data_IF_788699395144
#
_entry.id   IF_788699395144
#
_cell.length_a   1.000
_cell.length_b   1.000
_cell.length_c   1.000
_cell.angle_alpha   90.00
_cell.angle_beta   90.00
_cell.angle_gamma   90.00
#
_symmetry.space_group_name_H-M   'P 1'
#
loop_
_entity.id
_entity.type
_entity.pdbx_description
1 polymer ?
#
# COMPACT_ATOMS: atom_id res chain seq x y z
N UNK A 1 -2.63 0.81 -4.77
CA UNK A 1 -2.56 0.13 -3.85
C UNK A 1 -3.08 0.35 -2.55
N UNK A 2 -2.44 -0.72 -1.67
CA UNK A 2 -3.46 -0.72 -0.62
C UNK A 2 -2.93 -0.08 0.73
N UNK A 3 -1.56 0.59 0.81
CA UNK A 3 -0.60 0.86 1.31
C UNK A 3 -0.14 2.01 0.35
N UNK A 4 -0.48 3.35 1.30
CA UNK A 4 -0.53 4.80 1.18
C UNK A 4 -1.37 5.44 1.14
N UNK A 5 -1.55 6.89 0.37
CA UNK A 5 -3.28 7.64 0.93
C UNK A 5 -2.57 8.23 -0.71
N UNK A 6 -3.75 9.77 -0.20
CA UNK A 6 -4.27 10.27 -1.43
C UNK A 6 -4.88 11.45 -1.23
N UNK A 7 -5.46 12.45 -1.85
CA UNK A 7 -6.35 13.09 -1.96
C UNK A 7 -7.73 12.83 -3.05
N UNK A 8 -9.21 13.78 -2.68
CA UNK A 8 -9.77 13.87 -3.97
C UNK A 8 -10.24 15.20 -3.95
N UNK A 9 -10.30 15.74 -4.84
CA UNK A 9 -11.08 16.90 -5.16
C UNK A 9 -12.14 16.60 -6.27
N UNK A 10 -13.36 17.14 -5.63
CA UNK A 10 -14.59 16.97 -6.63
C UNK A 10 -15.15 18.14 -6.59
N UNK A 11 -16.12 17.86 -7.74
CA UNK A 11 -17.46 18.54 -7.96
C UNK A 11 -18.90 17.72 -8.80
N UNK A 12 -19.91 18.14 -7.77
CA UNK A 12 -20.60 18.00 -8.21
C UNK A 12 -21.64 18.66 -9.42
N UNK A 13 -22.34 18.08 -9.98
CA UNK A 13 -23.62 18.87 -11.21
C UNK A 13 -23.84 20.49 -10.20
N UNK A 14 -24.21 20.55 -9.00
CA UNK A 14 -24.95 21.60 -8.71
C UNK A 14 -24.23 22.60 -8.48
N UNK A 15 -22.90 22.35 -8.75
CA UNK A 15 -21.68 23.01 -8.57
C UNK A 15 -20.91 22.49 -6.94
N UNK A 16 -21.31 22.15 -6.07
CA UNK A 16 -20.77 21.88 -4.96
C UNK A 16 -19.42 21.79 -5.27
N UNK A 17 -18.22 22.00 -4.70
CA UNK A 17 -16.99 21.31 -4.72
C UNK A 17 -16.78 21.44 -3.06
N UNK A 18 -15.63 20.38 -3.05
CA UNK A 18 -15.09 19.42 -1.53
C UNK A 18 -13.79 18.62 -1.82
N UNK A 19 -13.34 18.64 -0.53
CA UNK A 19 -11.88 17.63 -1.45
C UNK A 19 -12.45 16.08 0.16
N UNK A 20 -11.22 15.42 0.16
CA UNK A 20 -11.23 14.36 0.99
C UNK A 20 -10.18 14.06 0.95
N UNK A 21 -9.04 14.34 1.97
CA UNK A 21 -7.87 14.06 2.76
C UNK A 21 -7.94 12.23 2.53
N UNK A 22 -7.05 11.85 2.59
CA UNK A 22 -6.71 10.30 2.97
C UNK A 22 -5.14 10.11 2.97
N UNK A 23 -4.64 11.23 2.87
CA UNK A 23 -3.41 10.35 3.58
C UNK A 23 -2.60 10.01 4.30
N UNK A 24 -1.14 9.30 4.26
CA UNK A 24 -0.85 8.33 5.63
C UNK A 24 -0.88 9.45 6.80
N UNK A 25 -0.78 8.63 8.22
CA UNK A 25 -1.05 9.50 9.11
C UNK A 25 0.55 8.75 9.90
N UNK A 26 1.19 9.67 10.59
CA UNK A 26 2.41 9.07 11.74
C UNK A 26 2.02 8.19 12.70
N UNK A 27 2.37 6.82 12.70
CA UNK A 27 2.08 6.05 13.98
C UNK A 27 1.83 6.96 15.31
N UNK A 28 0.83 6.16 15.60
CA UNK A 28 0.71 6.94 17.36
C UNK A 28 2.38 6.80 17.99
N UNK A 29 3.00 5.95 18.15
CA UNK A 29 4.01 6.55 18.41
C UNK A 29 5.44 7.17 18.49
N UNK A 30 5.12 7.91 16.82
CA UNK A 30 6.02 8.92 16.11
C UNK A 30 6.14 9.84 17.40
N UNK A 31 7.49 10.73 17.38
CA UNK A 31 7.86 12.03 18.39
C UNK A 31 8.74 12.92 17.67
N UNK A 32 9.18 13.89 18.04
CA UNK A 32 9.84 14.74 17.04
C UNK A 32 11.42 14.10 16.93
N UNK A 33 11.71 13.55 17.68
CA UNK A 33 13.15 13.27 18.11
C UNK A 33 13.41 11.79 17.49
N UNK A 34 12.14 10.60 16.72
CA UNK A 34 12.54 9.84 16.15
C UNK A 34 13.38 9.40 15.67
N UNK A 35 13.85 10.18 14.75
CA UNK A 35 14.84 10.05 13.60
C UNK A 35 16.45 10.93 14.15
N UNK A 36 16.86 11.18 15.75
CA UNK A 36 18.11 11.68 15.87
C UNK A 36 19.15 10.73 16.92
N UNK A 37 19.71 10.70 16.50
CA UNK A 37 20.99 10.03 17.47
C UNK A 37 20.64 10.89 19.50
N UNK A 38 21.30 9.90 20.05
CA UNK A 38 21.17 10.32 21.95
C UNK A 38 22.13 12.10 21.50
N UNK A 39 22.83 12.45 20.53
CA UNK A 39 23.73 13.60 20.41
C UNK A 39 22.62 14.88 19.22
N UNK A 40 21.29 14.61 19.18
CA UNK A 40 20.34 14.98 18.27
C UNK A 40 21.34 15.47 17.23
N UNK A 41 21.80 14.40 16.39
CA UNK A 41 22.20 14.34 14.90
C UNK A 41 21.13 13.44 14.54
N UNK A 42 20.92 14.40 12.87
CA UNK A 42 20.21 13.11 11.90
C UNK A 42 20.87 11.97 11.56
N UNK A 43 19.83 10.43 12.11
CA UNK A 43 20.49 9.25 11.64
C UNK A 43 20.02 8.99 10.29
N UNK A 44 21.24 8.69 9.29
CA UNK A 44 20.88 8.77 7.52
C UNK A 44 19.99 7.39 7.34
N UNK A 45 19.24 7.92 6.64
CA UNK A 45 18.00 6.70 5.77
C UNK A 45 17.09 6.87 6.85
N UNK A 46 16.59 7.14 8.17
CA UNK A 46 15.96 6.13 9.31
C UNK A 46 14.30 6.63 8.94
N UNK A 47 14.48 7.85 8.09
CA UNK A 47 12.98 9.00 7.77
C UNK A 47 13.15 8.46 6.13
N UNK A 48 13.63 7.42 5.38
CA UNK A 48 13.39 6.79 4.03
C UNK A 48 13.31 5.68 3.93
N UNK A 49 13.95 4.84 4.97
CA UNK A 49 13.54 3.35 4.50
C UNK A 49 13.65 2.53 5.91
N UNK A 50 13.25 1.38 5.61
CA UNK A 50 12.87 0.82 7.11
C UNK A 50 11.47 1.10 7.83
N UNK A 51 11.03 0.65 8.71
CA UNK A 51 9.93 0.57 9.34
C UNK A 51 9.37 1.91 10.05
N UNK A 52 10.34 2.47 10.56
CA UNK A 52 10.19 4.20 10.58
C UNK A 52 9.87 5.01 10.07
N UNK A 53 10.46 4.62 8.47
CA UNK A 53 9.88 5.64 7.44
C UNK A 53 8.66 5.36 6.89
N UNK A 54 7.60 4.10 7.71
CA UNK A 54 6.49 3.51 7.09
C UNK A 54 4.98 4.35 7.87
N UNK A 55 4.46 5.15 7.01
CA UNK A 55 3.13 5.44 7.78
C UNK A 55 1.85 5.04 7.72
N UNK A 56 1.13 5.12 8.50
CA UNK A 56 -0.28 3.88 8.61
C UNK A 56 -0.88 4.60 7.08
N UNK A 57 -1.63 3.38 6.57
CA UNK A 57 -2.43 3.69 5.23
C UNK A 57 -3.05 4.40 5.22
N UNK A 58 -3.52 5.34 4.45
CA UNK A 58 -5.10 6.17 4.23
C UNK A 58 -5.92 5.32 3.52
N UNK A 59 -5.20 5.49 2.08
CA UNK A 59 -5.82 4.91 0.86
C UNK A 59 -7.55 3.81 1.05
N UNK A 60 -7.26 2.61 1.93
CA UNK A 60 -8.51 1.51 1.69
C UNK A 60 -9.49 2.77 2.54
N UNK A 61 -9.04 3.57 4.20
CA UNK A 61 -10.57 4.52 4.62
C UNK A 61 -10.67 5.14 3.75
N UNK A 62 -9.91 5.90 2.56
CA UNK A 62 -10.58 6.87 1.92
C UNK A 62 -11.27 6.47 0.82
N UNK A 63 -10.80 5.64 -0.09
CA UNK A 63 -11.69 4.78 -1.02
C UNK A 63 -12.44 4.48 -0.61
N UNK A 64 -13.04 3.90 0.76
CA UNK A 64 -14.18 3.41 1.02
C UNK A 64 -15.11 4.58 1.41
N UNK A 65 -14.25 5.62 2.00
CA UNK A 65 -15.37 6.59 2.35
C UNK A 65 -15.96 7.61 0.94
N UNK A 66 -14.71 7.31 -0.10
CA UNK A 66 -15.78 7.87 -1.29
C UNK A 66 -16.32 6.96 -1.80
N UNK A 67 -16.97 6.15 -1.73
CA UNK A 67 -17.32 4.73 -2.19
C UNK A 67 -18.82 4.88 -1.26
N UNK A 68 -18.92 5.29 -0.08
CA UNK A 68 -19.84 5.24 1.18
C UNK A 68 -20.73 7.24 0.59
N UNK A 69 -19.93 8.07 0.04
CA UNK A 69 -20.37 8.86 -0.37
C UNK A 69 -20.72 9.25 -1.82
N UNK A 70 -20.37 8.53 -2.66
CA UNK A 70 -21.03 8.95 -4.35
C UNK A 70 -20.44 7.74 -5.23
N UNK A 71 -20.47 6.23 -4.43
CA UNK A 71 -20.59 4.91 -4.74
C UNK A 71 -21.91 4.74 -5.55
N UNK A 72 -22.40 4.23 -6.73
CA UNK A 72 -23.64 3.34 -7.03
C UNK A 72 -23.74 2.49 -7.00
N UNK A 73 -22.63 1.49 -7.72
CA UNK A 73 -22.36 -0.03 -7.72
C UNK A 73 -22.45 -0.02 -6.47
N UNK A 74 -22.48 -1.62 -5.95
CA UNK A 74 -22.38 -2.64 -4.79
C UNK A 74 -20.10 -2.73 -4.74
N UNK A 75 -19.94 -2.43 -3.31
CA UNK A 75 -18.45 -2.88 -3.56
C UNK A 75 -18.14 -4.20 -3.80
N UNK A 76 -18.67 -5.02 -4.00
CA UNK A 76 -18.33 -6.43 -4.36
C UNK A 76 -18.19 -6.04 -6.10
N UNK A 77 -18.98 -5.31 -6.86
CA UNK A 77 -18.67 -5.43 -8.25
C UNK A 77 -17.82 -4.49 -8.42
N UNK A 78 -17.21 -3.87 -7.61
CA UNK A 78 -16.36 -3.06 -7.95
C UNK A 78 -14.64 -3.45 -7.42
N UNK A 79 -14.84 -4.53 -6.72
CA UNK A 79 -13.40 -4.96 -6.38
C UNK A 79 -13.38 -6.48 -6.61
N UNK A 80 -14.47 -7.30 -6.80
CA UNK A 80 -13.76 -8.55 -7.14
C UNK A 80 -13.62 -8.57 -8.81
N UNK A 81 -13.73 -7.97 -9.82
CA UNK A 81 -12.63 -8.07 -11.05
C UNK A 81 -10.84 -7.80 -10.72
N UNK A 82 -10.87 -7.07 -9.70
CA UNK A 82 -9.37 -6.80 -8.84
C UNK A 82 -9.15 -8.13 -8.47
N UNK A 83 -9.55 -8.37 -7.46
CA UNK A 83 -9.28 -9.96 -7.20
C UNK A 83 -9.40 -11.14 -7.89
N UNK A 84 -10.01 -11.14 -9.18
CA UNK A 84 -9.58 -12.29 -9.93
C UNK A 84 -8.42 -11.86 -11.31
N UNK A 85 -8.47 -10.14 -11.30
CA UNK A 85 -6.98 -10.12 -11.93
C UNK A 85 -5.65 -10.38 -11.20
N UNK A 86 -5.55 -9.67 -10.08
CA UNK A 86 -4.62 -10.31 -9.21
C UNK A 86 -3.99 -12.22 -9.08
N UNK A 87 -5.20 -12.87 -8.79
CA UNK A 87 -4.99 -14.41 -9.10
C UNK A 87 -4.62 -14.55 -10.71
N UNK A 88 -5.32 -14.55 -11.67
CA UNK A 88 -4.82 -14.59 -12.57
C UNK A 88 -3.79 -13.71 -13.14
N UNK A 89 -3.06 -13.11 -12.87
CA UNK A 89 -1.95 -12.42 -13.17
C UNK A 89 -1.63 -11.27 -13.76
N UNK A 90 -1.01 -10.31 -14.20
CA UNK A 90 -0.16 -9.22 -15.27
C UNK A 90 0.14 -9.81 -15.87
N UNK A 91 0.07 -9.79 -17.13
CA UNK A 91 1.46 -9.95 -17.97
C UNK A 91 2.20 -8.54 -18.16
N UNK A 92 3.35 -8.49 -17.67
CA UNK A 92 4.30 -8.11 -17.48
C UNK A 92 4.51 -7.16 -19.15
N UNK A 93 4.92 -5.90 -19.23
CA UNK A 93 5.24 -5.14 -20.68
C UNK A 93 6.37 -4.97 -20.62
N UNK A 94 6.97 -4.55 -21.41
CA UNK A 94 8.74 -4.16 -21.53
C UNK A 94 9.10 -2.77 -20.66
N UNK A 95 8.11 -1.97 -20.75
CA UNK A 95 8.04 -0.56 -19.70
C UNK A 95 8.05 -1.29 -18.61
N UNK A 96 7.36 -1.86 -18.29
CA UNK A 96 7.67 -3.26 -16.35
C UNK A 96 8.74 -3.16 -16.11
N UNK A 97 9.09 -4.56 -17.27
CA UNK A 97 10.35 -5.37 -17.39
C UNK A 97 11.26 -3.96 -16.85
N UNK A 98 11.87 -2.85 -18.06
CA UNK A 98 12.87 -2.23 -17.57
C UNK A 98 12.72 -1.69 -16.51
N UNK A 99 11.56 -1.29 -15.43
CA UNK A 99 11.31 -0.63 -14.32
C UNK A 99 11.53 -1.35 -13.46
N UNK A 100 11.22 -2.75 -13.40
CA UNK A 100 11.63 -3.84 -12.31
C UNK A 100 12.89 -4.31 -12.53
N UNK A 101 13.36 -4.25 -13.79
CA UNK A 101 14.93 -4.65 -13.27
C UNK A 101 15.90 -3.28 -12.98
N UNK A 102 15.71 -2.24 -13.35
CA UNK A 102 16.31 -0.82 -12.31
C UNK A 102 16.05 -0.86 -11.14
N UNK A 103 15.18 -0.98 -10.45
CA UNK A 103 14.45 -1.18 -9.02
C UNK A 103 14.97 -2.35 -8.37
N UNK A 104 15.46 -3.52 -8.61
CA UNK A 104 15.31 -4.94 -8.38
C UNK A 104 16.47 -4.44 -7.28
N UNK A 105 17.89 -3.94 -7.28
CA UNK A 105 18.88 -4.29 -6.43
C UNK A 105 18.04 -3.56 -4.99
N UNK A 106 17.39 -2.16 -5.07
CA UNK A 106 16.76 -1.89 -3.90
C UNK A 106 15.65 -2.78 -3.61
N UNK A 107 14.57 -3.39 -4.09
CA UNK A 107 14.03 -4.75 -3.95
C UNK A 107 14.77 -5.48 -2.72
N UNK A 108 15.48 -6.02 -3.53
CA UNK A 108 16.85 -7.12 -2.29
C UNK A 108 17.10 -6.30 -1.37
N UNK A 109 17.55 -5.35 -1.09
CA UNK A 109 18.26 -4.26 -0.28
C UNK A 109 16.79 -4.41 0.90
N UNK A 110 15.83 -3.94 0.74
CA UNK A 110 15.05 -3.52 1.26
C UNK A 110 13.83 -5.26 2.18
N UNK A 111 14.16 -6.06 1.01
CA UNK A 111 13.35 -7.45 1.40
C UNK A 111 13.73 -8.77 1.17
N UNK A 112 15.15 -8.90 1.24
CA UNK A 112 15.97 -10.16 1.18
C UNK A 112 15.71 -10.61 -0.44
N UNK A 113 16.65 -11.40 -0.85
CA UNK A 113 16.47 -12.24 -1.88
C UNK A 113 15.95 -12.55 -2.53
N UNK A 114 14.68 -13.38 -1.28
CA UNK A 114 13.65 -14.45 -1.17
C UNK A 114 12.53 -13.29 -1.66
N UNK A 115 12.50 -12.23 -2.05
CA UNK A 115 11.51 -11.02 -2.76
C UNK A 115 11.07 -11.37 -3.87
N UNK A 116 9.57 -11.79 -3.85
CA UNK A 116 9.26 -11.63 -5.34
C UNK A 116 9.82 -10.77 -6.57
N UNK A 117 10.72 -10.07 -6.50
CA UNK A 117 10.96 -8.90 -7.59
C UNK A 117 12.39 -8.85 -7.54
N UNK A 118 12.84 -9.85 -6.69
CA UNK A 118 14.43 -10.20 -6.78
C UNK A 118 14.73 -11.02 -8.44
N UNK A 119 13.88 -11.85 -8.49
CA UNK A 119 14.24 -12.38 -10.27
C UNK A 119 14.27 -11.30 -11.19
N UNK A 120 14.78 -11.76 -12.73
CA UNK A 120 14.38 -10.91 -13.72
C UNK A 120 13.24 -11.32 -14.25
N UNK A 121 12.25 -10.17 -14.70
CA UNK A 121 11.16 -10.18 -15.49
C UNK A 121 11.81 -9.53 -16.87
N UNK A 122 11.33 -10.36 -17.98
CA UNK A 122 10.95 -10.47 -19.44
C UNK A 122 9.66 -9.78 -19.88
N UNK A 123 9.50 -8.65 -20.67
CA UNK A 123 8.25 -8.70 -21.14
C UNK A 123 7.55 -10.31 -21.19
N UNK A 124 6.04 -10.16 -21.41
CA UNK A 124 5.44 -11.55 -21.89
C UNK A 124 5.29 -12.30 -20.63
N UNK A 125 6.06 -12.21 -19.32
CA UNK A 125 6.10 -12.57 -17.95
C UNK A 125 4.19 -12.30 -17.44
N UNK A 126 4.37 -13.75 -16.40
CA UNK A 126 2.96 -13.33 -15.92
C UNK A 126 3.36 -13.12 -14.45
N UNK A 127 3.11 -12.32 -13.40
CA UNK A 127 3.11 -11.84 -12.26
C UNK A 127 1.87 -11.55 -11.46
N UNK A 128 1.64 -12.80 -10.64
CA UNK A 128 0.47 -13.13 -9.81
C UNK A 128 0.52 -12.35 -8.63
N UNK A 129 -0.40 -11.89 -7.77
CA UNK A 129 -0.52 -11.60 -6.64
C UNK A 129 -1.86 -12.20 -5.84
N UNK A 130 -1.48 -13.70 -5.20
CA UNK A 130 -2.67 -14.33 -4.54
C UNK A 130 -2.52 -13.55 -2.89
N UNK A 131 -1.64 -13.21 -2.50
CA UNK A 131 -1.62 -12.42 -0.92
C UNK A 131 -2.26 -11.16 -1.14
N UNK A 132 -2.44 -10.72 -2.16
CA UNK A 132 -2.74 -9.33 -2.52
C UNK A 132 -4.43 -9.39 -2.37
N UNK A 133 -4.86 -10.16 -3.41
CA UNK A 133 -5.99 -11.25 -3.51
C UNK A 133 -6.94 -11.17 -2.54
N UNK A 134 -6.24 -12.19 -1.44
CA UNK A 134 -7.20 -12.38 -0.67
C UNK A 134 -6.94 -10.72 0.91
N UNK A 135 -6.02 -10.61 0.55
CA UNK A 135 -5.84 -9.10 1.20
C UNK A 135 -7.33 -7.74 0.89
N UNK A 136 -7.30 -8.25 -0.45
CA UNK A 136 -8.83 -7.43 -1.68
C UNK A 136 -9.65 -7.98 -1.04
N UNK A 137 -10.23 -9.43 -0.84
CA UNK A 137 -11.32 -10.34 -0.40
C UNK A 137 -11.95 -9.79 1.23
N UNK A 138 -10.50 -9.48 1.64
CA UNK A 138 -11.05 -9.29 3.20
C UNK A 138 -11.21 -7.57 3.24
N UNK A 139 -11.29 -7.09 2.68
CA UNK A 139 -11.43 -5.43 2.60
C UNK A 139 -13.09 -6.02 2.02
N UNK A 140 -13.23 -6.23 0.77
CA UNK A 140 -14.58 -6.54 0.50
C UNK A 140 -15.62 -6.80 1.30
N UNK A 141 -15.17 -8.05 1.78
CA UNK A 141 -15.85 -8.75 2.92
C UNK A 141 -16.16 -7.74 4.44
N UNK A 142 -15.06 -7.60 4.85
CA UNK A 142 -15.27 -6.51 6.01
C UNK A 142 -15.14 -5.05 6.12
N UNK A 143 -15.05 -4.75 5.26
CA UNK A 143 -14.95 -2.77 4.91
C UNK A 143 -13.27 -2.39 5.28
N UNK A 144 -13.38 -1.37 6.01
CA UNK A 144 -12.38 -1.10 6.53
C UNK A 144 -11.45 -2.08 7.70
N UNK A 145 -12.45 -2.73 8.21
CA UNK A 145 -11.48 -3.60 9.28
C UNK A 145 -10.96 -4.73 8.94
N UNK A 146 -11.19 -4.94 7.50
CA UNK A 146 -10.56 -6.40 6.62
C UNK A 146 -9.12 -5.86 6.33
N UNK A 147 -8.64 -4.23 6.58
CA UNK A 147 -6.88 -3.67 6.66
C UNK A 147 -7.10 -3.45 8.03
N UNK A 148 -7.50 -2.82 8.86
CA UNK A 148 -7.00 -1.98 9.74
C UNK A 148 -7.75 -2.66 11.36
N UNK A 149 -7.91 -3.88 10.80
CA UNK A 149 -7.99 -4.87 12.19
C UNK A 149 -7.64 -6.24 11.73
N UNK A 150 -7.76 -7.01 12.97
CA UNK A 150 -7.20 -8.23 12.48
C UNK A 150 -6.50 -8.60 11.69
N UNK A 151 -6.38 -10.08 11.42
CA UNK A 151 -5.11 -10.66 10.97
C UNK A 151 -4.10 -9.52 9.96
N UNK A 152 -4.65 -9.06 9.48
CA UNK A 152 -4.30 -8.07 8.13
C UNK A 152 -3.25 -7.01 8.94
N UNK A 153 -3.95 -6.60 9.98
CA UNK A 153 -3.29 -4.89 10.86
C UNK A 153 -2.06 -6.00 11.40
N UNK A 154 -2.28 -7.18 12.00
CA UNK A 154 -1.44 -7.48 12.56
C UNK A 154 -0.22 -8.30 12.58
N UNK A 155 -0.39 -8.38 10.88
CA UNK A 155 1.00 -8.95 10.37
C UNK A 155 1.81 -8.02 9.73
N UNK A 156 0.68 -6.89 9.23
CA UNK A 156 1.37 -5.64 8.57
C UNK A 156 2.05 -4.94 10.10
N UNK A 157 1.83 -4.29 11.15
CA UNK A 157 2.52 -4.03 12.15
C UNK A 157 3.46 -5.24 12.83
N UNK A 158 3.25 -6.05 12.53
CA UNK A 158 4.32 -7.49 13.08
C UNK A 158 5.26 -7.29 11.91
N UNK A 159 5.27 -7.15 10.80
CA UNK A 159 6.43 -6.58 9.82
C UNK A 159 7.16 -5.58 9.72
N UNK A 160 6.23 -4.16 10.12
CA UNK A 160 7.16 -3.11 10.15
C UNK A 160 8.07 -2.80 11.17
N UNK A 161 7.21 -3.34 12.61
CA UNK A 161 7.97 -3.49 13.63
C UNK A 161 9.19 -4.21 13.76
N UNK A 162 9.29 -5.09 13.06
CA UNK A 162 10.97 -5.99 12.51
C UNK A 162 11.84 -5.89 12.85
N UNK A 163 13.04 -5.55 13.65
CA UNK A 163 14.47 -5.13 13.61
C UNK A 163 15.26 -5.32 12.64
N UNK A 164 14.77 -6.40 11.71
CA UNK A 164 15.44 -6.88 10.53
C UNK A 164 14.95 -5.84 9.28
N UNK A 165 14.11 -5.68 9.31
CA UNK A 165 13.03 -3.86 8.13
C UNK A 165 14.06 -3.10 8.40
#
# INVERSE_FOLDING_TARGET
>A
SVGGGGFMVYRKNDGEIGGIDYREKAPLAAHKDMYLDSLGNVIPGMSTSGGTAVGVPGTVAGVLEVHKKFGKLPLKEIIQPIIEFANKGLVVTENQANRLERYRERFIEANGDSTKFAGPFVAGDTIKHPAYAKTLQKIMEEGRDGLYKGEVAQKLAAFVMCPCC
#
